data_IF_254742003642
#
_entry.id   IF_254742003642
#
_cell.length_a   1.000
_cell.length_b   1.000
_cell.length_c   1.000
_cell.angle_alpha   90.00
_cell.angle_beta   90.00
_cell.angle_gamma   90.00
#
_symmetry.space_group_name_H-M   'P 1'
#
loop_
_entity.id
_entity.type
_entity.pdbx_description
1 polymer ?
#
# COMPACT_ATOMS: atom_id res chain seq x y z
N UNK A 1 -16.83 24.36 12.22
CA UNK A 1 -15.44 24.79 10.96
C UNK A 1 -16.05 25.28 9.54
N UNK A 2 -15.08 26.45 9.87
CA UNK A 2 -15.38 27.07 8.32
C UNK A 2 -15.02 26.38 7.03
N UNK A 3 -15.96 26.29 5.85
CA UNK A 3 -15.98 25.60 4.77
C UNK A 3 -14.51 25.72 3.88
N UNK A 4 -14.30 24.87 3.59
CA UNK A 4 -12.68 25.06 2.62
C UNK A 4 -13.02 26.24 1.67
N UNK A 5 -12.27 27.25 1.30
CA UNK A 5 -11.81 28.19 0.58
C UNK A 5 -11.41 27.52 -0.96
N UNK A 6 -12.40 28.13 -2.01
CA UNK A 6 -11.34 27.50 -3.32
C UNK A 6 -10.15 28.33 -3.58
N UNK A 7 -9.38 27.51 -4.11
CA UNK A 7 -7.62 28.02 -4.35
C UNK A 7 -7.60 29.30 -5.04
N UNK A 8 -6.86 29.72 -4.45
CA UNK A 8 -6.64 31.98 -4.85
C UNK A 8 -6.46 31.82 -6.37
N UNK A 9 -6.38 32.74 -6.93
CA UNK A 9 -5.92 33.09 -8.44
C UNK A 9 -4.18 33.07 -8.61
N UNK A 10 -3.62 32.97 -7.13
CA UNK A 10 -2.31 32.89 -6.97
C UNK A 10 -1.78 31.32 -6.89
N UNK A 11 -3.06 30.62 -6.37
CA UNK A 11 -2.69 29.27 -6.35
C UNK A 11 -2.70 28.48 -7.63
N UNK A 12 -4.19 29.08 -8.39
CA UNK A 12 -3.96 28.08 -9.69
C UNK A 12 -3.40 29.09 -10.82
N UNK A 13 -2.38 29.95 -10.53
CA UNK A 13 -1.17 30.24 -11.70
C UNK A 13 0.14 29.65 -11.21
N UNK A 14 0.39 29.38 -10.18
CA UNK A 14 1.34 28.40 -9.44
C UNK A 14 1.29 27.49 -10.19
N UNK A 15 -0.04 26.38 -9.89
CA UNK A 15 -0.03 24.81 -10.38
C UNK A 15 -0.34 24.96 -12.41
N UNK A 16 -0.43 26.12 -12.68
CA UNK A 16 -0.37 26.28 -14.45
C UNK A 16 1.01 26.17 -14.87
N UNK A 17 1.76 27.14 -14.02
CA UNK A 17 3.16 27.39 -13.78
C UNK A 17 4.17 25.60 -14.08
N UNK A 18 3.33 25.24 -12.83
CA UNK A 18 4.39 23.87 -12.22
C UNK A 18 3.79 22.61 -13.69
N UNK A 19 2.57 22.62 -14.14
CA UNK A 19 2.13 22.07 -15.13
C UNK A 19 2.91 21.38 -16.57
N UNK A 20 3.24 23.07 -16.90
CA UNK A 20 3.83 23.29 -17.86
C UNK A 20 5.92 23.29 -18.32
N UNK A 21 6.24 23.14 -16.85
CA UNK A 21 7.54 23.18 -16.33
C UNK A 21 7.60 21.43 -16.60
N UNK A 22 6.73 20.73 -15.97
CA UNK A 22 6.91 18.85 -15.49
C UNK A 22 7.11 18.14 -16.90
N UNK A 23 8.11 17.36 -17.53
CA UNK A 23 8.54 16.64 -18.07
C UNK A 23 7.49 15.65 -18.99
N UNK A 24 7.04 15.46 -19.89
CA UNK A 24 5.98 15.32 -20.61
C UNK A 24 5.32 13.79 -20.32
N UNK A 25 4.44 13.67 -20.13
CA UNK A 25 4.19 12.10 -19.56
C UNK A 25 3.99 11.51 -21.03
N UNK A 26 4.58 10.55 -21.04
CA UNK A 26 4.74 9.63 -21.89
C UNK A 26 4.88 7.54 -21.84
N UNK A 27 3.84 7.86 -20.18
CA UNK A 27 3.13 6.69 -19.97
C UNK A 27 3.70 5.59 -19.40
N UNK A 28 5.05 5.60 -19.18
CA UNK A 28 5.82 4.91 -18.41
C UNK A 28 5.66 4.46 -17.17
N UNK A 29 5.69 5.58 -16.60
CA UNK A 29 5.18 4.58 -15.07
C UNK A 29 3.63 4.42 -14.73
N UNK A 30 2.44 4.77 -15.74
CA UNK A 30 1.43 3.77 -15.83
C UNK A 30 1.49 2.51 -16.45
N UNK A 31 2.34 2.61 -17.70
CA UNK A 31 2.81 1.16 -18.01
C UNK A 31 2.97 0.24 -16.67
N UNK A 32 4.15 0.79 -15.89
CA UNK A 32 5.79 0.05 -14.38
C UNK A 32 4.19 -0.36 -13.77
N UNK A 33 3.16 0.57 -13.16
CA UNK A 33 3.30 0.72 -12.40
C UNK A 33 1.44 -0.53 -12.48
N UNK A 34 0.96 -0.25 -13.93
CA UNK A 34 0.64 -1.63 -14.22
C UNK A 34 0.91 -3.06 -14.43
N UNK A 35 2.08 -3.28 -14.70
CA UNK A 35 3.09 -4.38 -15.06
C UNK A 35 2.45 -5.74 -13.71
N UNK A 36 2.09 -6.22 -14.62
CA UNK A 36 2.32 -8.15 -13.41
C UNK A 36 1.01 -8.21 -12.96
N UNK A 37 -0.17 -7.21 -13.57
CA UNK A 37 -1.37 -7.25 -12.42
C UNK A 37 -2.11 -8.72 -12.91
N UNK A 38 -2.41 -9.31 -12.12
CA UNK A 38 -2.90 -10.80 -11.70
C UNK A 38 -4.57 -10.50 -11.43
N UNK A 39 -4.51 -9.96 -10.06
CA UNK A 39 -5.86 -9.45 -9.46
C UNK A 39 -6.17 -7.86 -9.33
N UNK A 40 -6.44 -7.29 -10.10
CA UNK A 40 -7.39 -5.77 -9.05
C UNK A 40 -8.21 -5.64 -8.07
N UNK A 41 -7.20 -5.01 -7.24
CA UNK A 41 -8.68 -4.92 -6.64
C UNK A 41 -9.81 -3.54 -6.37
N UNK A 42 -10.85 -4.47 -5.82
CA UNK A 42 -11.92 -3.70 -6.00
C UNK A 42 -12.11 -1.97 -5.49
N UNK A 43 -12.48 -1.70 -7.03
CA UNK A 43 -12.62 0.10 -6.51
C UNK A 43 -13.15 0.47 -5.47
N UNK A 44 -13.79 -0.36 -4.41
CA UNK A 44 -15.08 0.20 -3.20
C UNK A 44 -13.99 -0.46 -2.49
N UNK A 45 -12.88 -1.33 -2.48
CA UNK A 45 -12.20 -1.73 -1.21
C UNK A 45 -12.58 -1.48 0.11
N UNK A 46 -12.74 -2.38 1.06
CA UNK A 46 -13.04 -1.49 2.26
C UNK A 46 -12.63 -2.37 2.73
N UNK A 47 -11.46 -1.86 4.32
CA UNK A 47 -11.18 -2.94 5.18
C UNK A 47 -11.09 -2.42 6.52
N UNK A 48 -12.15 -2.71 7.49
CA UNK A 48 -12.46 -2.47 8.77
C UNK A 48 -11.85 -3.52 9.86
N UNK A 49 -12.02 -2.91 11.40
CA UNK A 49 -11.54 -4.03 12.34
C UNK A 49 -13.53 -4.62 12.81
N UNK A 50 -12.95 -5.51 13.41
CA UNK A 50 -13.98 -6.38 14.28
C UNK A 50 -15.42 -5.36 14.55
N UNK A 51 -15.41 -4.33 15.10
CA UNK A 51 -16.14 -2.79 15.29
C UNK A 51 -17.15 -2.02 14.31
N UNK A 52 -16.03 -2.60 12.97
CA UNK A 52 -16.61 -2.42 11.50
C UNK A 52 -16.48 -0.82 11.06
N UNK A 53 -15.07 -0.34 12.33
CA UNK A 53 -14.78 1.24 11.87
C UNK A 53 -13.88 0.82 10.88
N UNK A 54 -14.15 1.85 9.52
CA UNK A 54 -13.04 1.59 8.36
C UNK A 54 -11.81 1.77 8.87
N UNK A 55 -10.43 0.99 8.40
CA UNK A 55 -9.18 1.13 8.66
C UNK A 55 -8.32 1.51 7.31
N UNK A 56 -9.21 1.05 5.82
CA UNK A 56 -8.68 1.21 4.48
C UNK A 56 -9.65 1.36 3.63
N UNK A 57 -9.62 2.33 2.72
CA UNK A 57 -10.41 2.82 1.75
C UNK A 57 -10.03 3.06 0.62
N UNK A 58 -10.13 1.88 -0.64
CA UNK A 58 -9.94 2.84 -2.12
C UNK A 58 -11.41 3.51 -2.19
N UNK A 59 -12.57 3.38 -2.07
CA UNK A 59 -13.60 3.94 -2.19
C UNK A 59 -13.84 5.75 -2.02
N UNK A 60 -12.78 6.18 -1.18
CA UNK A 60 -12.66 7.77 -1.32
C UNK A 60 -11.74 8.42 -2.02
N UNK A 61 -11.85 7.63 -2.57
CA UNK A 61 -10.07 8.21 -3.96
C UNK A 61 -10.88 8.09 -5.49
N UNK A 62 -12.19 7.87 -5.00
CA UNK A 62 -12.97 7.67 -6.69
C UNK A 62 -12.91 8.57 -7.75
N UNK A 63 -12.48 9.80 -6.75
CA UNK A 63 -12.82 11.22 -7.49
C UNK A 63 -11.35 11.08 -8.90
N UNK A 64 -10.17 10.39 -8.36
CA UNK A 64 -9.01 10.24 -9.24
C UNK A 64 -9.25 9.87 -10.41
N UNK A 65 -10.69 9.47 -10.76
CA UNK A 65 -10.54 8.67 -11.97
C UNK A 65 -10.18 9.46 -12.77
N UNK A 66 -10.47 11.12 -12.40
CA UNK A 66 -10.47 12.65 -13.65
C UNK A 66 -8.99 12.54 -13.72
N UNK A 67 -8.74 12.54 -15.19
CA UNK A 67 -7.36 12.93 -15.50
C UNK A 67 -6.56 14.18 -15.21
N UNK A 68 -7.65 15.25 -14.82
CA UNK A 68 -7.49 16.42 -14.74
C UNK A 68 -7.47 16.85 -13.39
N UNK A 69 -6.08 17.84 -12.92
CA UNK A 69 -5.98 17.91 -12.03
C UNK A 69 -6.98 19.11 -11.37
N UNK A 70 -7.59 18.75 -9.76
CA UNK A 70 -8.22 20.23 -9.77
C UNK A 70 -7.21 21.60 -9.28
N UNK A 71 -7.94 22.92 -9.40
CA UNK A 71 -7.12 23.78 -8.98
C UNK A 71 -6.66 24.42 -8.05
N UNK A 72 -6.83 23.13 -6.89
CA UNK A 72 -6.58 23.37 -5.39
C UNK A 72 -5.54 22.27 -5.23
N UNK A 73 -5.17 21.19 -6.27
CA UNK A 73 -4.18 19.96 -6.25
C UNK A 73 -3.19 19.84 -6.68
N UNK A 74 -1.46 20.07 -6.83
CA UNK A 74 -0.84 20.51 -7.60
C UNK A 74 -1.10 19.50 -8.67
N UNK A 75 -0.50 19.87 -10.02
CA UNK A 75 -0.50 18.66 -11.09
C UNK A 75 0.22 17.35 -10.96
N UNK A 76 1.56 17.34 -10.41
CA UNK A 76 2.27 16.29 -10.28
C UNK A 76 1.75 15.14 -9.09
N UNK A 77 1.40 15.98 -7.94
CA UNK A 77 0.70 15.15 -6.98
C UNK A 77 -0.59 14.57 -7.38
N UNK A 78 -1.32 15.15 -8.02
CA UNK A 78 -2.95 14.07 -8.97
C UNK A 78 -2.19 13.50 -9.74
N UNK A 79 -0.76 13.13 -10.78
CA UNK A 79 -0.43 12.15 -11.56
C UNK A 79 -0.25 11.54 -10.46
N UNK A 80 0.88 11.41 -9.56
CA UNK A 80 1.42 10.83 -8.36
C UNK A 80 0.23 9.64 -7.86
N UNK A 81 -0.59 10.62 -7.54
CA UNK A 81 -2.35 9.70 -6.80
C UNK A 81 -2.99 9.23 -7.25
N UNK A 82 -2.68 9.08 -8.62
CA UNK A 82 -3.57 8.52 -9.99
C UNK A 82 -2.52 7.12 -9.80
N UNK A 83 -1.51 7.16 -10.10
CA UNK A 83 -0.73 6.29 -10.03
C UNK A 83 -0.73 5.13 -9.14
N UNK A 84 -0.70 5.69 -7.79
CA UNK A 84 -0.65 4.58 -6.52
C UNK A 84 -2.37 4.03 -6.68
N UNK A 85 -3.61 4.65 -7.35
CA UNK A 85 -4.47 3.67 -7.41
C UNK A 85 -4.84 2.75 -8.27
N UNK A 86 -3.11 2.37 -8.89
CA UNK A 86 -2.92 1.15 -8.85
C UNK A 86 -2.58 -0.13 -8.22
N UNK A 87 -3.99 -0.43 -7.27
CA UNK A 87 -4.08 -1.87 -6.28
C UNK A 87 -4.63 -2.80 -7.06
N UNK A 88 -4.46 -4.09 -6.01
CA UNK A 88 -4.06 -5.30 -6.49
C UNK A 88 -3.04 -6.49 -6.09
N UNK A 89 -2.99 -7.45 -6.85
CA UNK A 89 -2.08 -8.05 -6.73
C UNK A 89 -1.22 -8.24 -8.16
N UNK A 90 0.15 -8.31 -8.25
CA UNK A 90 0.96 -8.15 -8.52
C UNK A 90 1.98 -9.10 -8.97
N UNK A 91 2.46 -9.74 -9.84
CA UNK A 91 3.74 -10.33 -10.25
C UNK A 91 4.96 -9.56 -10.39
N UNK A 92 5.97 -10.15 -9.72
CA UNK A 92 6.85 -9.18 -9.92
C UNK A 92 8.39 -9.93 -11.16
N UNK A 93 8.03 -11.07 -10.55
CA UNK A 93 9.12 -11.98 -11.51
C UNK A 93 8.66 -13.06 -10.52
N UNK A 94 9.18 -14.27 -11.08
CA UNK A 94 8.69 -15.66 -11.10
C UNK A 94 8.39 -16.46 -9.77
N UNK A 95 7.38 -16.70 -9.02
CA UNK A 95 7.47 -16.66 -7.53
C UNK A 95 7.46 -15.26 -6.80
N UNK A 96 7.79 -13.96 -7.30
CA UNK A 96 7.47 -13.09 -6.26
C UNK A 96 6.27 -12.67 -6.50
N UNK A 97 5.56 -11.88 -5.39
CA UNK A 97 4.38 -11.12 -5.92
C UNK A 97 4.53 -9.85 -4.74
N UNK A 98 3.46 -8.80 -5.15
CA UNK A 98 3.29 -7.61 -4.41
C UNK A 98 1.60 -7.81 -4.19
N UNK A 99 1.08 -7.34 -3.32
CA UNK A 99 -0.14 -6.79 -2.96
C UNK A 99 0.22 -5.61 -2.65
N UNK A 100 -0.68 -4.49 -3.50
CA UNK A 100 -0.37 -2.83 -3.29
C UNK A 100 -1.78 -2.41 -3.07
N UNK A 101 -1.86 -1.08 -2.45
CA UNK A 101 -3.27 -0.52 -2.34
C UNK A 101 -4.02 -1.44 -1.45
N UNK A 102 -3.71 -2.19 -0.40
CA UNK A 102 -4.12 -2.90 0.78
C UNK A 102 -4.07 -1.86 1.53
N UNK A 103 -2.98 -1.03 1.77
CA UNK A 103 -2.19 0.05 3.16
C UNK A 103 -1.61 0.91 2.51
N UNK A 104 -0.98 1.48 3.00
CA UNK A 104 0.06 2.62 2.46
C UNK A 104 1.34 2.01 2.07
N UNK A 105 1.88 0.92 2.42
CA UNK A 105 2.99 0.22 2.31
C UNK A 105 2.57 -1.30 1.18
N UNK A 106 3.51 -2.07 0.71
CA UNK A 106 2.50 -3.35 -0.22
C UNK A 106 3.85 -4.48 0.68
N UNK A 107 2.56 -5.63 0.56
CA UNK A 107 3.30 -6.52 1.17
C UNK A 107 3.77 -7.45 0.26
N UNK A 108 4.97 -7.89 0.08
CA UNK A 108 5.86 -8.71 -0.56
C UNK A 108 5.74 -10.11 -0.13
N UNK A 109 5.41 -11.13 -1.61
CA UNK A 109 4.93 -12.63 -0.88
C UNK A 109 6.12 -13.49 -2.04
N UNK A 110 6.98 -14.09 -1.20
CA UNK A 110 7.93 -15.15 -2.14
C UNK A 110 7.95 -16.24 -1.67
N UNK A 111 7.20 -17.24 -3.04
CA UNK A 111 7.19 -18.42 -2.49
C UNK A 111 8.58 -18.98 -2.51
N UNK A 112 8.13 -20.38 -1.64
CA UNK A 112 9.30 -21.27 -1.59
C UNK A 112 8.61 -22.94 -1.77
N UNK A 113 9.71 -23.77 -1.44
CA UNK A 113 9.64 -25.09 -1.41
C UNK A 113 8.57 -25.33 -0.04
N UNK A 114 9.10 -24.88 1.53
CA UNK A 114 8.22 -24.76 2.50
C UNK A 114 6.51 -24.08 2.59
N UNK A 115 6.66 -22.89 1.83
CA UNK A 115 5.39 -22.34 1.88
C UNK A 115 5.50 -21.05 1.08
N UNK A 116 5.00 -19.93 2.03
CA UNK A 116 5.35 -18.55 1.58
C UNK A 116 6.15 -17.39 2.88
N UNK A 117 7.06 -16.97 1.86
CA UNK A 117 8.12 -15.35 3.22
C UNK A 117 7.30 -14.75 2.46
N UNK A 118 6.59 -14.11 3.92
CA UNK A 118 5.91 -12.71 3.80
C UNK A 118 6.69 -11.27 4.23
N UNK A 119 7.21 -10.48 3.44
CA UNK A 119 7.91 -9.24 3.37
C UNK A 119 7.23 -7.97 3.96
N UNK A 120 6.98 -7.54 4.94
CA UNK A 120 6.31 -6.47 5.77
C UNK A 120 5.01 -6.34 5.81
N UNK A 121 4.75 -7.14 6.42
CA UNK A 121 3.03 -7.29 6.88
C UNK A 121 1.70 -6.10 7.04
N UNK A 122 2.31 -5.07 6.48
CA UNK A 122 1.20 -3.76 6.11
C UNK A 122 1.18 -3.17 7.54
N UNK A 123 0.70 -2.03 7.76
CA UNK A 123 0.19 -1.62 9.15
C UNK A 123 -0.96 -1.92 9.91
N UNK A 124 -2.06 -3.07 9.48
CA UNK A 124 -2.76 -3.27 10.45
C UNK A 124 -2.83 -5.01 10.00
N UNK A 125 -3.70 -5.99 11.37
CA UNK A 125 -3.49 -7.43 10.69
C UNK A 125 -4.91 -7.54 9.59
N UNK A 126 -5.65 -6.57 9.96
CA UNK A 126 -6.35 -6.64 8.60
C UNK A 126 -6.54 -6.42 7.74
N UNK A 127 -5.37 -5.11 7.49
CA UNK A 127 -5.06 -5.12 6.01
C UNK A 127 -4.18 -6.27 5.59
N UNK A 128 -3.38 -6.66 6.73
CA UNK A 128 -2.29 -7.83 6.15
C UNK A 128 -3.17 -8.93 5.56
N UNK A 129 -4.15 -9.21 6.96
CA UNK A 129 -4.85 -10.82 6.29
C UNK A 129 -5.34 -10.40 4.98
N UNK A 130 -6.63 -9.31 4.63
CA UNK A 130 -7.14 -8.88 3.94
C UNK A 130 -6.12 -9.13 2.13
N UNK A 131 -4.82 -8.73 2.52
CA UNK A 131 -4.15 -8.70 1.58
C UNK A 131 -3.35 -9.96 1.06
N UNK A 132 -2.96 -10.76 2.09
CA UNK A 132 -2.87 -12.44 2.08
C UNK A 132 -3.66 -13.09 1.47
N UNK A 133 -5.11 -13.04 1.82
CA UNK A 133 -6.47 -13.33 1.28
C UNK A 133 -6.23 -13.22 -0.38
N UNK A 134 -6.06 -12.18 -0.63
CA UNK A 134 -6.47 -11.78 -2.08
C UNK A 134 -5.09 -12.66 -2.91
N UNK A 135 -3.64 -12.95 -1.71
CA UNK A 135 -2.76 -13.61 -2.88
C UNK A 135 -2.90 -15.24 -3.04
N UNK A 136 -3.70 -15.63 -1.80
CA UNK A 136 -4.40 -17.18 -1.63
C UNK A 136 -5.30 -17.37 -2.52
N UNK A 137 -6.46 -16.14 -2.52
CA UNK A 137 -7.13 -16.70 -4.07
C UNK A 137 -6.72 -16.83 -5.24
N UNK A 138 -5.68 -16.05 -5.61
CA UNK A 138 -5.26 -16.31 -7.17
C UNK A 138 -3.66 -17.36 -7.23
N UNK A 139 -3.33 -18.09 -6.00
CA UNK A 139 -1.94 -18.81 -6.10
C UNK A 139 -2.21 -19.90 -5.20
N UNK A 140 -2.83 -20.03 -4.58
CA UNK A 140 -3.47 -20.84 -3.18
C UNK A 140 -2.99 -20.99 -2.14
N UNK A 141 -3.70 -21.76 -1.30
CA UNK A 141 -3.14 -21.72 0.48
C UNK A 141 -1.97 -22.13 0.83
N UNK A 142 -1.08 -21.73 0.46
CA UNK A 142 0.18 -21.59 1.05
C UNK A 142 0.84 -21.36 2.42
N UNK A 143 1.07 -22.36 3.06
CA UNK A 143 1.25 -21.60 4.30
C UNK A 143 2.68 -20.38 4.73
N UNK A 144 2.26 -19.26 5.49
CA UNK A 144 3.38 -18.49 5.52
C UNK A 144 4.36 -19.26 6.49
N UNK A 145 5.62 -19.05 5.82
CA UNK A 145 7.12 -20.23 6.24
C UNK A 145 7.72 -18.89 6.92
N UNK A 146 8.04 -18.16 6.36
CA UNK A 146 8.78 -16.59 7.35
C UNK A 146 7.95 -15.78 7.15
N UNK A 147 8.29 -14.62 8.09
CA UNK A 147 8.68 -12.78 8.01
C UNK A 147 9.65 -11.91 8.03
N UNK A 148 9.80 -11.11 7.05
CA UNK A 148 10.72 -10.58 6.82
C UNK A 148 10.54 -9.14 7.51
N UNK A 149 10.70 -8.44 8.21
CA UNK A 149 10.49 -6.53 8.15
C UNK A 149 12.08 -6.17 7.70
N UNK A 150 11.85 -5.56 6.45
CA UNK A 150 12.97 -4.58 6.45
C UNK A 150 13.40 -3.42 7.23
N UNK A 151 12.37 -3.07 7.82
CA UNK A 151 12.81 -2.08 8.88
C UNK A 151 11.62 -1.39 9.91
N UNK A 152 11.71 -0.43 11.07
CA UNK A 152 11.57 -0.39 12.02
C UNK A 152 10.19 0.52 11.70
N UNK A 153 9.67 0.85 10.99
CA UNK A 153 8.14 1.88 10.76
C UNK A 153 7.54 0.95 10.50
N UNK A 154 6.22 1.00 11.47
CA UNK A 154 5.06 0.58 11.59
C UNK A 154 4.53 -0.29 10.64
N UNK A 155 4.42 0.54 9.08
CA UNK A 155 3.90 0.19 8.07
C UNK A 155 4.50 -1.29 7.24
N UNK A 156 5.45 -1.41 8.04
CA UNK A 156 6.52 -2.93 7.46
C UNK A 156 6.06 -4.00 8.72
N UNK A 157 5.82 -3.61 9.73
CA UNK A 157 5.81 -4.60 10.84
C UNK A 157 4.34 -5.00 11.74
N UNK A 158 3.35 -3.95 11.93
CA UNK A 158 2.52 -3.71 12.42
C UNK A 158 1.16 -4.78 12.39
N UNK A 159 0.88 -5.39 11.36
CA UNK A 159 0.24 -6.66 10.91
C UNK A 159 0.57 -7.75 10.80
N UNK A 160 1.46 -7.64 11.30
CA UNK A 160 1.94 -9.43 11.33
C UNK A 160 1.68 -10.06 12.11
N UNK A 161 0.32 -9.56 12.78
CA UNK A 161 -0.23 -10.96 13.61
C UNK A 161 -1.25 -11.34 12.38
N UNK A 162 -2.09 -10.18 11.12
CA UNK A 162 -2.20 -10.85 10.34
C UNK A 162 -2.68 -11.81 9.32
N UNK A 163 -0.77 -12.22 9.29
CA UNK A 163 -0.88 -13.21 8.77
C UNK A 163 -0.03 -14.49 9.46
N UNK A 164 -0.30 -14.59 10.39
CA UNK A 164 0.19 -15.98 11.14
C UNK A 164 -0.88 -16.28 12.18
N UNK A 165 -0.98 -17.77 11.98
CA UNK A 165 -1.99 -18.30 12.84
C UNK A 165 -2.00 -18.71 14.12
N UNK A 166 -2.54 -18.35 14.87
CA UNK A 166 -2.77 -18.25 16.53
C UNK A 166 -1.48 -19.89 17.14
N UNK A 167 -0.84 -19.44 17.35
CA UNK A 167 0.31 -20.42 18.27
C UNK A 167 1.06 -20.73 17.13
N UNK A 168 0.55 -19.89 15.96
CA UNK A 168 2.48 -20.53 14.48
C UNK A 168 3.56 -19.78 14.96
N UNK A 169 4.93 -20.78 15.82
CA UNK A 169 6.46 -20.04 15.27
C UNK A 169 7.01 -20.39 13.80
N UNK A 170 7.13 -19.18 13.26
CA UNK A 170 7.63 -18.88 12.19
C UNK A 170 8.86 -18.39 12.56
N UNK A 171 9.97 -18.70 11.46
CA UNK A 171 10.92 -17.64 11.50
C UNK A 171 10.44 -15.95 11.55
N UNK A 172 10.97 -14.89 11.99
CA UNK A 172 10.89 -13.63 11.77
C UNK A 172 11.84 -13.10 11.81
N UNK A 173 12.94 -12.13 10.74
CA UNK A 173 13.49 -11.61 10.33
C UNK A 173 13.55 -10.07 10.04
N UNK A 174 14.55 -9.54 10.98
CA UNK A 174 14.47 -7.97 11.03
C UNK A 174 16.08 -7.89 11.43
N UNK A 175 16.89 -6.38 10.93
CA UNK A 175 17.61 -5.71 11.19
C UNK A 175 18.28 -5.78 12.17
N UNK A 176 19.76 -6.22 12.45
CA UNK A 176 19.88 -5.93 14.18
C UNK A 176 19.28 -3.75 14.45
N UNK A 177 18.50 -4.42 15.56
CA UNK A 177 18.70 -3.33 16.46
C UNK A 177 17.20 -2.61 16.46
N UNK A 178 16.47 -3.85 15.38
CA UNK A 178 14.92 -3.04 14.97
C UNK A 178 14.00 -2.68 15.86
N UNK A 179 13.56 -4.37 17.52
CA UNK A 179 13.17 -3.78 17.93
C UNK A 179 13.47 -2.43 18.92
N UNK A 180 14.47 -1.57 19.60
CA UNK A 180 15.00 -0.52 20.02
C UNK A 180 14.59 0.64 19.21
N UNK A 181 14.58 0.49 17.81
CA UNK A 181 14.28 1.69 16.91
C UNK A 181 13.06 1.79 17.04
N UNK A 182 11.97 0.60 16.80
CA UNK A 182 10.18 0.27 16.39
C UNK A 182 10.09 0.57 17.95
N UNK A 183 10.27 0.46 19.01
CA UNK A 183 9.51 1.08 20.13
C UNK A 183 9.70 2.52 20.52
N UNK A 184 11.02 3.19 20.36
CA UNK A 184 11.63 4.49 20.81
C UNK A 184 10.54 4.78 20.14
N UNK A 185 10.41 5.02 18.66
CA UNK A 185 9.50 5.78 17.54
C UNK A 185 7.82 5.34 17.99
N UNK A 186 7.63 4.35 18.53
CA UNK A 186 6.28 4.16 17.74
C UNK A 186 5.39 4.00 19.39
N UNK A 187 6.67 3.96 20.79
CA UNK A 187 5.73 3.77 21.95
C UNK A 187 6.59 5.08 22.77
N UNK A 188 7.77 5.24 23.22
CA UNK A 188 8.21 6.14 23.57
C UNK A 188 8.14 7.66 23.21
N UNK A 189 8.00 7.60 22.14
CA UNK A 189 7.91 9.40 21.39
C UNK A 189 6.94 9.18 20.50
N UNK A 190 5.48 8.06 20.35
CA UNK A 190 4.43 7.86 19.83
C UNK A 190 3.37 8.92 19.97
#
# INVERSE_FOLDING_TARGET
MADPLDPSAATKRRHAEALASLPADNGADAASAARGLISPAPSDLQISDEDGRVLWSLAEYGFLESTEAPGSVHPALWRLARLNMSAGLFEVAEGVYQVRGYDISNMTLIEGDAGVIVVDPLVSPECAAAALALYREARGERKVSAVLHTHSHVDHFGGVRGVLAEGEEVPIWAPQGFTDAAVSENVIAG
#
